data_IF_537930662611
#
_entry.id   IF_537930662611
#
_cell.length_a   1.000
_cell.length_b   1.000
_cell.length_c   1.000
_cell.angle_alpha   90.00
_cell.angle_beta   90.00
_cell.angle_gamma   90.00
#
_symmetry.space_group_name_H-M   'P 1'
#
loop_
_entity.id
_entity.type
_entity.pdbx_description
1 polymer ?
#
# COMPACT_ATOMS: atom_id res chain seq x y z
N UNK A 1 5.52 -1.11 -9.39
CA UNK A 1 5.84 0.29 -8.38
C UNK A 1 6.66 -0.15 -7.73
N UNK A 2 7.01 -1.28 -6.89
CA UNK A 2 8.35 -1.13 -6.38
C UNK A 2 9.95 -0.87 -6.48
N UNK A 3 9.80 -0.77 -7.81
CA UNK A 3 10.76 -0.13 -9.10
C UNK A 3 11.37 0.97 -8.96
N UNK A 4 10.29 2.16 -8.63
CA UNK A 4 10.00 3.20 -8.65
C UNK A 4 10.26 4.22 -7.15
N UNK A 5 11.46 4.41 -7.10
CA UNK A 5 12.11 5.33 -6.02
C UNK A 5 10.99 6.41 -5.75
N UNK A 6 10.39 7.18 -6.17
CA UNK A 6 9.91 8.04 -6.35
C UNK A 6 8.36 7.23 -5.66
N UNK A 7 7.89 6.52 -6.29
CA UNK A 7 6.56 5.70 -5.62
C UNK A 7 6.25 5.46 -4.65
N UNK A 8 7.49 5.08 -4.16
CA UNK A 8 7.71 4.13 -2.80
C UNK A 8 8.27 5.87 -1.83
N UNK A 9 8.85 6.59 -2.10
CA UNK A 9 8.61 7.66 -1.44
C UNK A 9 7.77 8.53 -1.37
N UNK A 10 6.71 8.48 -2.42
CA UNK A 10 5.13 8.75 -2.05
C UNK A 10 4.51 8.00 -1.38
N UNK A 11 4.48 7.04 -1.28
CA UNK A 11 3.86 6.07 -0.38
C UNK A 11 4.24 6.37 1.22
N UNK A 12 5.39 6.43 1.37
CA UNK A 12 5.60 6.61 2.61
C UNK A 12 5.46 7.76 3.29
N UNK A 13 5.50 8.96 2.50
CA UNK A 13 4.97 10.20 2.81
C UNK A 13 3.99 10.47 3.27
N UNK A 14 2.64 9.90 2.19
CA UNK A 14 1.47 9.73 2.18
C UNK A 14 1.31 8.84 3.16
N UNK A 15 1.07 7.96 3.83
CA UNK A 15 1.00 7.23 5.12
C UNK A 15 1.71 7.51 6.21
N UNK A 16 2.76 8.08 5.99
CA UNK A 16 3.23 8.41 7.51
C UNK A 16 4.02 7.51 7.91
N UNK A 17 4.35 6.62 7.65
CA UNK A 17 4.93 5.35 7.83
C UNK A 17 6.29 4.69 7.05
N UNK A 18 7.43 4.48 7.59
CA UNK A 18 8.78 3.75 6.93
C UNK A 18 8.02 2.74 6.67
N UNK A 19 8.58 2.37 4.92
CA UNK A 19 8.30 1.20 4.22
C UNK A 19 9.78 0.50 4.03
N UNK A 20 9.51 -0.83 4.38
CA UNK A 20 10.43 -1.90 4.19
C UNK A 20 10.21 -2.43 3.19
N UNK A 21 11.51 -2.26 2.34
CA UNK A 21 11.78 -2.65 0.69
C UNK A 21 12.78 -3.98 0.34
N UNK A 22 12.26 -5.31 0.21
CA UNK A 22 12.62 -6.01 -0.12
C UNK A 22 13.38 -5.94 -1.50
N UNK A 23 14.65 -6.20 -1.38
CA UNK A 23 15.56 -6.20 -2.72
C UNK A 23 14.74 -7.57 -3.88
N UNK A 24 13.83 -7.65 -4.19
CA UNK A 24 13.27 -8.65 -4.98
C UNK A 24 12.82 -8.01 -6.62
N UNK A 25 13.03 -8.79 -7.46
CA UNK A 25 12.44 -8.16 -8.67
C UNK A 25 10.93 -8.78 -8.72
N UNK A 26 10.11 -9.20 -8.61
CA UNK A 26 8.69 -9.23 -8.38
C UNK A 26 8.06 -9.78 -7.47
N UNK A 27 7.88 -8.82 -6.62
CA UNK A 27 7.21 -9.20 -5.53
C UNK A 27 5.94 -9.53 -5.27
N UNK A 28 5.44 -9.55 -6.06
CA UNK A 28 4.03 -10.41 -6.29
C UNK A 28 4.05 -12.00 -6.68
N UNK A 29 4.95 -12.51 -7.25
CA UNK A 29 5.71 -13.50 -7.58
C UNK A 29 6.47 -14.49 -5.95
N UNK A 30 6.91 -13.30 -5.48
CA UNK A 30 7.37 -13.78 -4.16
C UNK A 30 6.21 -13.55 -3.04
N UNK A 31 5.07 -13.15 -3.28
CA UNK A 31 4.27 -13.57 -2.26
C UNK A 31 3.68 -14.38 -2.85
N UNK A 32 3.01 -15.00 -4.14
CA UNK A 32 2.44 -16.20 -4.28
C UNK A 32 3.36 -17.47 -3.69
N UNK A 33 4.62 -17.36 -3.84
CA UNK A 33 5.60 -18.73 -3.42
C UNK A 33 5.64 -18.95 -2.46
N UNK A 34 5.35 -17.52 -1.46
CA UNK A 34 5.11 -17.46 -0.15
C UNK A 34 3.65 -18.33 0.70
N UNK A 35 2.65 -18.19 -0.17
CA UNK A 35 1.34 -18.98 -0.18
C UNK A 35 1.67 -19.95 -0.30
N UNK A 36 2.18 -20.84 -1.49
CA UNK A 36 2.21 -21.68 -1.84
C UNK A 36 2.81 -22.69 -1.08
N UNK A 37 4.01 -22.23 -0.42
CA UNK A 37 4.84 -22.69 0.87
C UNK A 37 4.07 -23.31 2.09
N UNK A 38 3.00 -22.03 2.64
CA UNK A 38 2.02 -22.19 3.73
C UNK A 38 0.77 -23.15 2.98
N UNK A 39 0.51 -22.92 1.78
CA UNK A 39 -0.44 -24.15 1.45
C UNK A 39 -0.55 -25.17 1.27
N UNK A 40 1.09 -25.28 0.95
CA UNK A 40 1.51 -27.17 0.95
C UNK A 40 1.88 -27.68 2.16
N UNK A 41 1.78 -26.96 3.17
CA UNK A 41 2.24 -27.27 4.53
C UNK A 41 3.56 -26.87 5.09
N UNK A 42 4.92 -26.51 4.15
CA UNK A 42 5.98 -26.46 4.01
C UNK A 42 6.66 -25.45 5.43
N UNK A 43 5.74 -24.72 5.50
CA UNK A 43 5.56 -23.87 6.76
C UNK A 43 4.33 -23.65 7.27
N UNK A 44 4.32 -23.42 8.71
CA UNK A 44 2.79 -23.22 9.74
C UNK A 44 2.19 -22.28 8.96
N UNK A 45 2.96 -21.15 8.71
CA UNK A 45 1.88 -19.43 8.30
C UNK A 45 3.11 -18.88 7.95
N UNK A 46 2.43 -17.31 7.46
CA UNK A 46 3.26 -16.84 6.66
C UNK A 46 4.40 -15.91 7.20
N UNK A 47 5.10 -15.99 8.73
CA UNK A 47 6.03 -15.88 9.01
C UNK A 47 6.90 -16.52 9.20
N UNK A 48 6.76 -17.62 9.21
CA UNK A 48 7.91 -18.47 9.36
C UNK A 48 8.36 -19.20 7.55
N UNK A 49 7.29 -18.73 6.69
CA UNK A 49 7.75 -18.72 5.43
C UNK A 49 8.83 -17.45 5.20
N UNK A 50 8.78 -17.00 5.50
CA UNK A 50 8.47 -15.03 5.14
C UNK A 50 10.59 -15.38 5.73
N UNK A 51 10.33 -15.69 7.30
CA UNK A 51 11.99 -15.78 7.85
C UNK A 51 12.97 -16.54 6.98
N UNK A 52 12.42 -18.09 6.43
CA UNK A 52 13.24 -18.69 5.90
C UNK A 52 13.70 -18.36 4.33
N UNK A 53 12.63 -17.59 3.84
CA UNK A 53 12.91 -16.59 2.84
C UNK A 53 13.54 -15.25 2.40
N UNK A 54 14.33 -14.68 3.59
CA UNK A 54 14.75 -13.59 3.62
C UNK A 54 15.82 -12.88 2.67
N UNK A 55 15.22 -11.84 2.36
CA UNK A 55 15.41 -10.96 1.32
C UNK A 55 16.23 -9.45 2.00
N UNK A 56 17.37 -9.19 1.42
CA UNK A 56 18.06 -7.80 1.98
C UNK A 56 16.83 -7.22 1.46
N UNK A 57 16.72 -5.57 2.90
CA UNK A 57 15.95 -5.03 2.14
C UNK A 57 16.11 -3.58 2.99
N UNK A 58 15.65 -2.46 1.83
CA UNK A 58 15.68 -1.26 2.03
C UNK A 58 14.65 -0.58 2.63
N UNK A 59 15.44 0.65 3.89
CA UNK A 59 13.99 0.94 4.39
C UNK A 59 14.07 2.47 3.67
N UNK A 60 12.66 3.07 3.60
CA UNK A 60 12.12 4.67 2.82
C UNK A 60 11.52 5.14 3.93
N UNK A 61 12.23 6.15 4.67
CA UNK A 61 11.45 6.96 6.01
C UNK A 61 10.26 7.82 4.65
N UNK A 62 9.29 8.19 5.75
CA UNK A 62 8.49 9.31 5.70
C UNK A 62 8.94 10.69 5.26
N UNK A 63 8.79 11.81 4.58
CA UNK A 63 8.98 12.95 4.74
C UNK A 63 8.16 13.67 5.43
N UNK A 64 7.83 13.77 6.94
CA UNK A 64 6.87 14.46 7.35
C UNK A 64 6.27 15.42 7.24
N UNK A 65 6.86 16.49 6.74
CA UNK A 65 6.38 17.84 6.25
C UNK A 65 5.64 17.74 4.65
N UNK A 66 6.07 16.51 3.95
CA UNK A 66 5.12 15.98 2.80
C UNK A 66 4.23 15.34 3.16
N UNK A 67 3.88 14.41 4.54
CA UNK A 67 3.12 13.90 5.08
C UNK A 67 1.88 15.08 5.64
N UNK A 68 2.37 15.74 5.85
CA UNK A 68 1.43 17.08 6.74
C UNK A 68 0.59 18.11 5.44
N UNK A 69 1.20 17.61 4.55
CA UNK A 69 0.74 18.60 3.11
C UNK A 69 -0.05 17.54 2.48
N UNK A 70 0.07 16.02 2.36
CA UNK A 70 -1.00 14.59 2.15
C UNK A 70 -2.08 14.82 2.99
N UNK A 71 -1.89 15.07 4.63
CA UNK A 71 -3.14 14.96 5.09
C UNK A 71 -4.17 16.05 5.10
N UNK A 72 -3.64 17.35 4.55
CA UNK A 72 -5.07 18.32 3.81
C UNK A 72 -5.19 17.81 2.84
N UNK A 73 -4.46 17.20 1.91
CA UNK A 73 -5.10 16.79 0.24
C UNK A 73 -5.92 15.59 0.68
N UNK A 74 -5.54 14.76 1.65
CA UNK A 74 -6.90 13.78 2.04
C UNK A 74 -8.35 14.17 2.27
N UNK A 75 -7.64 15.30 3.67
CA UNK A 75 -9.04 15.94 3.96
C UNK A 75 -10.19 16.51 2.82
N UNK A 76 -9.51 17.04 1.82
CA UNK A 76 -9.96 17.81 0.98
C UNK A 76 -10.56 16.49 -0.27
N UNK A 77 -10.44 15.58 -0.29
CA UNK A 77 -10.25 14.79 -1.22
C UNK A 77 -11.84 13.52 -0.37
N UNK A 78 -11.72 13.46 0.66
CA UNK A 78 -12.83 13.18 1.65
C UNK A 78 -14.01 13.98 1.32
N UNK A 79 -13.80 15.44 1.29
CA UNK A 79 -14.98 16.39 1.57
C UNK A 79 -15.81 15.87 -0.42
N UNK A 80 -14.88 16.21 -1.29
CA UNK A 80 -14.84 15.70 -2.26
C UNK A 80 -15.81 14.59 -2.55
N UNK A 81 -15.76 13.00 -2.32
CA UNK A 81 -15.91 11.99 -2.17
C UNK A 81 -17.30 12.43 -1.66
N UNK A 82 -17.48 12.89 -0.46
CA UNK A 82 -18.93 13.00 0.45
C UNK A 82 -20.04 14.38 -0.53
N UNK A 83 -19.56 15.07 -1.40
CA UNK A 83 -20.05 16.00 -1.99
C UNK A 83 -20.93 14.75 -3.62
N UNK A 84 -19.71 13.87 -4.08
CA UNK A 84 -20.10 13.35 -5.33
C UNK A 84 -21.03 12.09 -4.57
N UNK A 85 -21.33 11.88 -3.67
CA UNK A 85 -22.03 10.53 -2.98
C UNK A 85 -23.89 11.20 -2.49
N UNK A 86 -23.78 12.51 -1.94
CA UNK A 86 -24.63 13.31 -2.08
C UNK A 86 -25.57 13.45 -3.28
N UNK A 87 -24.81 13.95 -4.42
CA UNK A 87 -25.27 14.20 -5.69
C UNK A 87 -25.26 12.86 -6.48
N UNK A 88 -24.93 11.82 -6.60
CA UNK A 88 -25.51 10.68 -7.10
C UNK A 88 -25.86 9.86 -6.50
N UNK A 89 -26.52 10.04 -5.20
CA UNK A 89 -27.96 9.65 -4.57
C UNK A 89 -29.38 10.33 -5.24
N UNK A 90 -29.04 11.82 -5.02
CA UNK A 90 -29.88 12.89 -5.91
C UNK A 90 -30.23 12.44 -7.00
N UNK A 91 -29.02 12.13 -8.29
CA UNK A 91 -29.24 11.92 -9.33
C UNK A 91 -30.35 10.07 -9.44
N UNK A 92 -30.14 9.45 -8.95
CA UNK A 92 -30.86 8.28 -8.98
C UNK A 92 -32.49 8.37 -8.68
N UNK A 93 -32.60 9.14 -7.85
CA UNK A 93 -34.11 9.52 -7.65
C UNK A 93 -34.91 10.15 -9.18
N UNK A 94 -34.08 10.49 -9.28
CA UNK A 94 -35.01 11.55 -10.95
C UNK A 94 -34.46 10.48 -12.26
N UNK A 95 -34.03 9.00 -11.89
CA UNK A 95 -34.14 8.02 -12.71
C UNK A 95 -32.89 8.22 -14.17
N UNK A 96 -32.01 8.84 -13.74
CA UNK A 96 -31.16 9.69 -14.82
C UNK A 96 -30.21 8.55 -15.31
#
# INVERSE_FOLDING_TARGET
>A
PTHSDVWMQMLADVSGLAIELPQVEETGCSGAALAALVGTGLYPDFYAAQRALRHDTRMIEPDMRAHAAYQRKYHRYQLLISALQGYHARVKEYDL
#
